data_IF_721207962509
#
_entry.id   IF_721207962509
#
_cell.length_a   1.000
_cell.length_b   1.000
_cell.length_c   1.000
_cell.angle_alpha   90.00
_cell.angle_beta   90.00
_cell.angle_gamma   90.00
#
_symmetry.space_group_name_H-M   'P 1'
#
loop_
_entity.id
_entity.type
_entity.pdbx_description
1 polymer ?
#
# COMPACT_ATOMS: atom_id res chain seq x y z
N UNK A 1 13.66 7.19 -7.13
CA UNK A 1 13.22 6.74 -5.98
C UNK A 1 13.12 4.83 -6.36
N UNK A 2 13.30 4.08 -5.51
CA UNK A 2 12.97 2.86 -5.58
C UNK A 2 11.88 2.38 -5.59
N UNK A 3 11.01 1.64 -7.17
CA UNK A 3 9.43 1.52 -7.60
C UNK A 3 8.91 0.85 -6.09
N UNK A 4 9.71 0.40 -5.19
CA UNK A 4 8.61 -0.59 -4.23
C UNK A 4 8.30 0.71 -2.98
N UNK A 5 8.71 1.53 -2.96
CA UNK A 5 8.72 2.59 -2.32
C UNK A 5 7.53 3.48 -2.05
N UNK A 6 6.78 2.92 -3.66
CA UNK A 6 5.21 3.84 -3.80
C UNK A 6 4.29 2.40 -2.88
N UNK A 7 4.65 1.61 -2.27
CA UNK A 7 3.95 0.61 -1.71
C UNK A 7 4.00 0.03 0.04
N UNK A 8 2.75 0.39 0.49
CA UNK A 8 3.52 0.25 1.81
C UNK A 8 3.71 -0.71 2.59
N UNK A 9 3.07 -2.39 2.05
CA UNK A 9 3.00 -3.22 2.27
C UNK A 9 4.62 -4.16 1.32
N UNK A 10 4.93 -3.34 0.35
CA UNK A 10 6.60 -3.78 -0.28
C UNK A 10 7.74 -4.20 0.95
N UNK A 11 8.38 -5.51 0.69
CA UNK A 11 9.41 -5.62 1.52
C UNK A 11 10.72 -4.19 1.56
N UNK A 12 10.91 -3.73 0.18
CA UNK A 12 11.52 -2.47 0.40
C UNK A 12 10.95 -0.74 1.40
N UNK A 13 9.32 -1.13 1.48
CA UNK A 13 9.06 0.14 2.40
C UNK A 13 9.27 -0.31 3.46
N UNK A 14 8.94 -1.81 4.15
CA UNK A 14 9.37 -1.81 5.13
C UNK A 14 10.56 -1.69 5.61
N UNK A 15 11.77 -1.89 5.06
CA UNK A 15 12.89 -2.22 5.27
C UNK A 15 12.99 -0.30 5.93
N UNK A 16 12.71 0.29 4.89
CA UNK A 16 13.17 1.55 4.86
C UNK A 16 12.02 2.57 6.11
N UNK A 17 11.21 1.61 5.82
CA UNK A 17 9.99 2.33 7.22
C UNK A 17 10.62 2.20 8.70
N UNK A 18 11.74 0.49 8.76
CA UNK A 18 12.31 0.18 10.05
C UNK A 18 13.54 0.96 10.43
N UNK A 19 14.09 1.26 9.34
CA UNK A 19 15.63 2.19 9.07
C UNK A 19 14.95 3.51 10.25
N UNK A 20 14.03 4.44 9.23
CA UNK A 20 13.60 5.36 9.89
C UNK A 20 12.93 5.63 11.53
N UNK A 21 11.90 4.65 11.76
CA UNK A 21 11.26 3.90 12.96
C UNK A 21 10.91 2.48 13.07
N UNK A 22 12.13 2.11 14.36
CA UNK A 22 11.95 0.66 14.36
C UNK A 22 11.01 0.25 15.22
N UNK A 23 10.67 1.06 15.92
CA UNK A 23 9.12 0.60 17.12
C UNK A 23 8.44 1.54 17.11
N UNK A 24 6.97 1.60 17.99
CA UNK A 24 6.25 2.61 18.05
C UNK A 24 6.80 3.82 18.73
N UNK A 25 7.47 3.57 19.69
CA UNK A 25 8.28 4.81 20.48
C UNK A 25 9.03 5.53 19.38
N UNK A 26 10.01 5.30 18.84
CA UNK A 26 10.84 5.88 17.77
C UNK A 26 9.95 6.63 16.96
N UNK A 27 8.73 5.79 16.40
CA UNK A 27 7.91 6.66 15.36
C UNK A 27 7.28 7.69 15.73
N UNK A 28 6.90 7.65 17.32
CA UNK A 28 5.99 8.84 18.03
C UNK A 28 7.32 9.71 18.22
N UNK A 29 8.43 9.42 18.27
CA UNK A 29 9.62 10.52 18.60
C UNK A 29 9.80 11.25 17.28
N UNK A 30 10.23 10.65 15.96
CA UNK A 30 9.93 10.63 15.04
C UNK A 30 9.38 11.71 14.52
N UNK A 31 8.08 11.50 14.52
CA UNK A 31 6.71 12.54 14.29
C UNK A 31 6.17 13.97 14.88
N UNK A 32 6.77 13.38 16.23
CA UNK A 32 6.60 14.69 17.21
C UNK A 32 8.15 15.92 16.86
N UNK A 33 9.09 15.18 15.98
CA UNK A 33 10.00 16.29 15.96
C UNK A 33 9.35 17.53 15.01
N UNK A 34 9.38 18.66 15.48
CA UNK A 34 8.63 19.85 14.54
C UNK A 34 8.89 19.66 13.30
N UNK A 35 9.32 19.18 12.62
CA UNK A 35 9.66 19.29 11.04
C UNK A 35 8.31 18.04 10.39
N UNK A 36 7.82 17.05 11.06
CA UNK A 36 7.69 16.26 10.59
C UNK A 36 5.96 15.54 10.74
N UNK A 37 5.00 16.60 11.30
CA UNK A 37 3.90 17.28 11.66
C UNK A 37 2.99 17.13 10.10
N UNK A 38 3.92 17.30 9.38
CA UNK A 38 2.95 17.06 7.88
C UNK A 38 2.94 15.33 7.86
N UNK A 39 3.65 14.22 8.32
CA UNK A 39 3.23 12.77 8.88
C UNK A 39 1.72 12.71 9.39
N UNK A 40 1.61 12.89 10.47
CA UNK A 40 0.18 13.13 11.75
C UNK A 40 -0.65 13.86 10.25
N UNK A 41 -0.86 14.77 9.62
CA UNK A 41 -2.16 15.63 8.48
C UNK A 41 -2.04 14.94 7.71
N UNK A 42 -1.11 13.85 6.81
CA UNK A 42 -1.31 13.28 5.80
C UNK A 42 -1.44 11.89 5.98
N UNK A 43 -1.42 11.10 7.31
CA UNK A 43 -2.57 10.35 8.02
C UNK A 43 -3.39 10.27 8.56
N UNK A 44 -3.90 11.67 9.04
CA UNK A 44 -5.35 11.75 9.23
C UNK A 44 -6.25 11.88 8.45
N UNK A 45 -5.51 12.76 7.01
CA UNK A 45 -6.24 12.88 5.60
C UNK A 45 -6.82 11.60 5.15
N UNK A 46 -5.90 10.46 5.20
CA UNK A 46 -6.14 9.31 4.88
C UNK A 46 -7.37 8.76 5.47
N UNK A 47 -7.29 8.73 7.03
CA UNK A 47 -8.37 8.24 7.65
C UNK A 47 -9.32 9.00 7.22
N UNK A 48 -9.71 10.19 7.12
CA UNK A 48 -10.55 10.73 6.97
C UNK A 48 -11.45 9.97 5.81
N UNK A 49 -10.43 10.39 4.70
CA UNK A 49 -11.14 9.62 2.88
C UNK A 49 -11.19 8.22 3.11
N UNK A 50 -10.90 7.14 4.30
CA UNK A 50 -11.63 6.09 3.79
C UNK A 50 -12.71 6.68 4.76
N UNK A 51 -13.22 6.81 5.64
CA UNK A 51 -14.42 7.30 6.62
C UNK A 51 -15.49 7.88 5.55
N UNK A 52 -15.35 8.78 4.88
CA UNK A 52 -15.89 9.40 3.57
C UNK A 52 -15.66 8.60 2.11
N UNK A 53 -15.59 7.43 2.33
CA UNK A 53 -15.05 6.83 0.89
C UNK A 53 -14.89 7.26 -0.25
N UNK A 54 -14.23 8.30 0.09
CA UNK A 54 -13.53 8.89 -1.00
C UNK A 54 -11.75 8.31 -1.73
N UNK A 55 -11.22 9.15 -2.71
CA UNK A 55 -9.97 8.70 -2.88
C UNK A 55 -8.97 8.88 -2.16
N UNK A 56 -8.08 7.47 -1.33
CA UNK A 56 -7.14 7.91 -0.57
C UNK A 56 -5.50 8.64 -1.60
N UNK A 57 -5.62 10.05 -0.87
CA UNK A 57 -4.76 10.26 -1.38
C UNK A 57 -2.98 9.50 -1.46
N UNK A 58 -2.69 9.66 -2.56
CA UNK A 58 -0.86 9.72 -2.48
C UNK A 58 -0.79 10.46 -2.07
N UNK A 59 0.41 10.48 -1.20
CA UNK A 59 1.83 11.26 -0.94
C UNK A 59 3.22 11.16 -1.53
N UNK A 60 3.65 11.59 -1.77
CA UNK A 60 4.92 11.85 -2.33
C UNK A 60 5.37 12.83 -2.80
N UNK A 61 5.82 13.70 -1.49
CA UNK A 61 6.61 14.59 -1.00
C UNK A 61 8.41 14.96 -1.47
N UNK A 62 8.56 13.78 -1.86
CA UNK A 62 10.29 13.29 -2.16
C UNK A 62 10.70 13.34 -0.61
N UNK A 63 10.18 13.38 0.56
CA UNK A 63 11.01 12.97 1.88
C UNK A 63 10.60 11.34 2.18
N UNK A 64 11.89 10.81 2.68
CA UNK A 64 11.82 9.90 3.07
C UNK A 64 10.92 9.58 3.99
N UNK A 65 10.63 10.36 4.98
CA UNK A 65 9.24 10.52 5.77
C UNK A 65 7.68 9.73 5.64
N UNK A 66 7.74 10.26 4.29
CA UNK A 66 6.86 9.59 3.39
C UNK A 66 6.19 8.23 3.80
N UNK A 67 6.91 7.54 3.57
CA UNK A 67 6.93 6.05 4.45
C UNK A 67 6.48 5.46 5.88
N UNK A 68 6.49 6.93 6.69
CA UNK A 68 6.04 6.67 7.68
C UNK A 68 4.37 7.44 7.88
N UNK A 69 3.59 7.75 6.79
CA UNK A 69 2.33 8.08 6.95
C UNK A 69 1.69 7.16 6.57
N UNK A 70 1.54 5.88 5.89
CA UNK A 70 0.44 4.44 6.42
C UNK A 70 0.76 3.89 7.29
N UNK A 71 1.71 3.56 8.19
CA UNK A 71 2.18 3.13 9.72
C UNK A 71 1.20 4.11 10.97
N UNK A 72 1.93 5.44 10.43
CA UNK A 72 1.12 6.50 11.55
C UNK A 72 -0.99 6.64 11.36
N UNK A 73 -1.17 5.95 9.77
CA UNK A 73 -2.67 6.12 10.16
C UNK A 73 -3.20 4.93 10.30
N UNK A 74 -2.18 3.50 10.53
CA UNK A 74 -2.99 2.30 10.40
C UNK A 74 -3.18 2.61 12.11
N UNK A 75 -2.04 3.40 13.40
CA UNK A 75 -2.12 3.56 14.53
C UNK A 75 -3.12 4.38 14.90
N UNK A 76 -3.63 5.83 14.20
CA UNK A 76 -4.56 6.33 14.50
C UNK A 76 -5.90 5.03 14.52
N UNK A 77 -5.96 4.68 13.34
CA UNK A 77 -7.13 3.42 13.20
C UNK A 77 -7.43 2.51 14.27
N UNK A 78 -6.08 1.69 14.96
CA UNK A 78 -6.18 0.89 15.69
C UNK A 78 -6.66 2.00 17.41
N UNK A 79 -6.14 3.25 17.43
CA UNK A 79 -5.94 3.80 18.24
C UNK A 79 -7.89 4.25 18.97
N UNK A 80 -8.53 4.43 17.74
CA UNK A 80 -9.96 4.65 17.92
C UNK A 80 -10.56 3.44 18.12
N UNK A 81 -10.18 2.60 17.23
CA UNK A 81 -10.57 1.26 18.33
C UNK A 81 -11.94 1.16 17.39
N UNK A 82 -12.19 1.59 16.32
CA UNK A 82 -13.67 1.36 15.65
C UNK A 82 -13.46 0.18 14.30
N UNK A 83 -13.89 -1.18 15.11
CA UNK A 83 -14.02 -2.16 13.71
C UNK A 83 -14.30 -1.93 12.75
N UNK A 84 -14.93 -1.19 12.15
CA UNK A 84 -15.54 -0.76 11.09
C UNK A 84 -15.05 0.37 10.03
N UNK A 85 -14.31 1.06 11.07
CA UNK A 85 -13.46 2.27 10.19
C UNK A 85 -11.99 0.70 9.46
N UNK A 86 -11.50 -0.26 10.20
CA UNK A 86 -9.95 -0.91 9.90
C UNK A 86 -10.56 -1.36 8.39
N UNK A 87 -11.58 -1.68 8.35
CA UNK A 87 -12.21 -2.29 7.44
C UNK A 87 -12.02 -1.35 5.88
N UNK A 88 -13.14 -0.30 6.32
CA UNK A 88 -13.09 0.76 5.51
C UNK A 88 -12.09 1.52 4.99
N UNK A 89 -10.77 1.36 6.16
CA UNK A 89 -9.47 1.57 5.64
C UNK A 89 -8.88 0.53 4.77
N UNK A 90 -8.91 -0.50 4.82
CA UNK A 90 -8.33 -1.59 4.19
C UNK A 90 -9.27 -1.38 2.35
N UNK A 91 -10.34 -1.67 2.80
CA UNK A 91 -10.76 -1.35 0.96
C UNK A 91 -10.01 -0.19 0.48
N UNK A 92 -10.44 0.96 0.79
CA UNK A 92 -9.83 2.32 0.18
C UNK A 92 -8.61 2.42 -0.05
N UNK A 93 -8.01 1.98 1.18
CA UNK A 93 -6.50 1.37 0.47
C UNK A 93 -5.71 0.28 -0.29
N UNK A 94 -6.66 -0.65 -0.53
CA UNK A 94 -6.40 -1.74 -1.29
C UNK A 94 -7.04 -1.26 -2.95
N UNK A 95 -8.35 -0.42 -2.93
CA UNK A 95 -8.66 0.25 -4.27
C UNK A 95 -7.62 1.47 -4.77
N UNK A 96 -7.25 2.05 -3.85
CA UNK A 96 -5.65 3.17 -4.18
C UNK A 96 -4.72 2.45 -4.60
N UNK A 97 -4.29 1.73 -4.10
CA UNK A 97 -3.12 0.90 -4.48
C UNK A 97 -3.51 -0.01 -5.97
N UNK A 98 -4.51 -0.75 -6.04
CA UNK A 98 -5.18 -1.08 -7.47
C UNK A 98 -5.05 -0.47 -8.44
N UNK A 99 -5.54 0.62 -8.64
CA UNK A 99 -5.08 1.66 -9.77
C UNK A 99 -3.93 2.07 -9.92
N UNK A 100 -2.79 1.90 -9.25
CA UNK A 100 -1.59 1.77 -9.21
C UNK A 100 -0.55 0.67 -9.88
N UNK A 101 -1.27 -0.58 -9.71
CA UNK A 101 -0.46 -1.93 -9.60
C UNK A 101 -1.20 -2.00 -11.09
N UNK A 102 -2.87 -1.45 -12.04
CA UNK A 102 -2.64 -1.85 -13.17
C UNK A 102 -1.54 -1.09 -14.03
N UNK A 103 -0.56 -0.28 -13.77
CA UNK A 103 0.45 0.41 -14.89
C UNK A 103 2.06 0.31 -14.62
N UNK A 104 1.92 -0.99 -13.46
CA UNK A 104 2.83 -1.75 -13.27
C UNK A 104 2.92 -2.75 -14.31
N UNK A 105 4.55 -2.87 -14.58
CA UNK A 105 5.05 -3.74 -15.10
C UNK A 105 4.46 -5.12 -14.45
N UNK A 106 4.32 -6.21 -15.60
CA UNK A 106 4.14 -7.54 -15.12
C UNK A 106 4.97 -8.24 -14.12
N UNK A 107 6.36 -8.54 -14.58
CA UNK A 107 7.17 -8.86 -13.58
C UNK A 107 7.82 -8.16 -12.23
N UNK A 108 7.69 -6.95 -12.29
CA UNK A 108 7.28 -6.40 -10.47
C UNK A 108 6.52 -6.50 -10.42
N UNK A 109 5.17 -6.85 -10.77
CA UNK A 109 3.89 -7.47 -9.83
C UNK A 109 3.95 -8.42 -9.34
N UNK A 110 4.63 -9.58 -10.08
CA UNK A 110 4.93 -10.71 -9.88
C UNK A 110 6.33 -11.25 -8.52
N UNK A 111 6.71 -10.01 -9.17
CA UNK A 111 7.89 -9.97 -7.81
C UNK A 111 7.29 -9.41 -6.62
N UNK A 112 6.59 -8.28 -6.52
CA UNK A 112 5.86 -7.98 -5.41
C UNK A 112 4.83 -9.08 -4.61
N UNK A 113 4.45 -9.62 -5.57
CA UNK A 113 3.33 -10.60 -4.57
C UNK A 113 3.94 -11.90 -4.36
N UNK A 114 5.09 -11.93 -4.65
CA UNK A 114 6.01 -13.09 -4.12
C UNK A 114 6.67 -12.59 -3.09
N UNK A 115 7.70 -11.51 -3.23
CA UNK A 115 7.81 -10.87 -1.92
C UNK A 115 7.66 -10.44 -1.23
N UNK A 116 6.45 -9.62 -1.13
CA UNK A 116 5.28 -9.19 0.11
C UNK A 116 4.41 -10.15 0.84
N UNK A 117 4.00 -11.13 0.00
CA UNK A 117 2.70 -11.86 0.25
C UNK A 117 3.23 -13.59 0.09
N UNK A 118 4.05 -14.09 -0.33
CA UNK A 118 4.60 -15.24 -0.41
C UNK A 118 3.76 -16.25 -1.59
N UNK A 119 3.05 -15.42 -2.32
CA UNK A 119 2.47 -15.78 -3.41
C UNK A 119 3.06 -16.09 -4.52
N UNK A 120 2.96 -17.40 -5.30
CA UNK A 120 3.27 -17.60 -6.29
C UNK A 120 2.58 -17.24 -7.57
N UNK A 121 2.41 -16.64 -8.97
CA UNK A 121 1.65 -16.03 -9.23
C UNK A 121 2.34 -16.30 -10.99
N UNK A 122 1.94 -17.10 -12.07
CA UNK A 122 1.75 -17.10 -12.80
C UNK A 122 1.51 -16.37 -14.19
N UNK A 123 1.50 -16.17 -15.41
CA UNK A 123 1.50 -15.14 -16.55
C UNK A 123 0.14 -16.49 -16.74
N UNK A 124 -0.95 -15.75 -17.39
CA UNK A 124 -2.24 -16.54 -17.83
C UNK A 124 -1.88 -16.92 -19.44
N UNK A 125 -0.66 -16.46 -19.76
CA UNK A 125 -0.56 -16.53 -21.43
C UNK A 125 -0.86 -15.38 -22.47
N UNK A 126 -0.43 -15.40 -23.63
CA UNK A 126 -0.90 -14.17 -24.28
C UNK A 126 -2.32 -14.00 -24.48
N UNK A 127 -2.91 -13.06 -25.25
CA UNK A 127 -4.31 -12.37 -25.53
C UNK A 127 -5.34 -13.86 -26.10
N UNK A 128 -4.15 -14.29 -27.27
CA UNK A 128 -4.66 -15.46 -27.63
C UNK A 128 -4.79 -16.93 -26.96
N UNK A 129 -3.93 -17.09 -26.30
CA UNK A 129 -4.54 -17.93 -24.98
C UNK A 129 -5.38 -17.64 -24.16
N UNK A 130 -5.19 -16.58 -23.53
CA UNK A 130 -6.40 -15.83 -22.54
C UNK A 130 -7.62 -16.33 -22.76
N UNK A 131 -7.59 -15.91 -24.68
CA UNK A 131 -9.43 -15.85 -24.97
C UNK A 131 -9.69 -17.43 -25.75
N UNK A 132 -9.01 -18.35 -24.76
CA UNK A 132 -9.55 -19.52 -24.67
C UNK A 132 -9.74 -20.35 -23.59
N UNK A 133 -9.61 -19.50 -22.26
CA UNK A 133 -9.89 -19.56 -21.64
C UNK A 133 -11.68 -19.54 -20.87
N UNK A 134 -12.17 -19.79 -19.95
CA UNK A 134 -13.68 -19.06 -19.30
C UNK A 134 -13.80 -17.83 -19.55
N UNK A 135 -14.29 -17.07 -19.77
CA UNK A 135 -15.05 -15.82 -19.92
C UNK A 135 -14.40 -14.85 -18.65
N UNK A 136 -14.70 -15.71 -17.23
CA UNK A 136 -14.45 -14.88 -15.86
C UNK A 136 -12.72 -15.15 -15.82
N UNK A 137 -12.51 -15.84 -16.69
CA UNK A 137 -10.33 -16.22 -16.32
C UNK A 137 -9.77 -15.59 -17.75
N UNK A 138 -10.46 -15.31 -18.71
CA UNK A 138 -10.00 -14.04 -19.87
C UNK A 138 -9.57 -13.38 -19.63
N UNK A 139 -9.75 -12.52 -18.44
CA UNK A 139 -9.68 -11.11 -18.09
C UNK A 139 -8.52 -10.71 -17.44
N UNK A 140 -8.22 -12.11 -17.19
CA UNK A 140 -6.88 -11.62 -15.82
C UNK A 140 -5.56 -11.83 -16.29
N UNK A 141 -4.76 -11.52 -16.17
CA UNK A 141 -3.17 -11.67 -16.96
C UNK A 141 -2.08 -12.36 -15.96
N UNK A 142 -2.84 -12.33 -14.66
CA UNK A 142 -1.69 -13.03 -13.58
C UNK A 142 -3.21 -14.31 -13.13
N UNK A 143 -2.97 -15.64 -12.66
CA UNK A 143 -3.37 -16.37 -11.70
C UNK A 143 -2.32 -16.89 -10.45
N UNK A 144 -2.83 -16.78 -9.07
CA UNK A 144 -2.00 -17.69 -8.29
C UNK A 144 -1.94 -19.01 -8.50
N UNK A 145 -0.70 -19.26 -8.37
CA UNK A 145 -0.45 -21.35 -8.69
C UNK A 145 -0.82 -22.10 -6.65
#
# INVERSE_FOLDING_TARGET
>A
MSQQLKYPFSVGTRKAQQKLARDLRSLISFVESGTNTYIIEAAERRVLAALDQSEIPLVHTGDPGDMLIYPTARLIVEKIGAPRLREYQAEAESKAVNKHLGKEKEDFVVHLCQSAFGWHMESTGTISERAKLPIQLGTFELKLR
#
